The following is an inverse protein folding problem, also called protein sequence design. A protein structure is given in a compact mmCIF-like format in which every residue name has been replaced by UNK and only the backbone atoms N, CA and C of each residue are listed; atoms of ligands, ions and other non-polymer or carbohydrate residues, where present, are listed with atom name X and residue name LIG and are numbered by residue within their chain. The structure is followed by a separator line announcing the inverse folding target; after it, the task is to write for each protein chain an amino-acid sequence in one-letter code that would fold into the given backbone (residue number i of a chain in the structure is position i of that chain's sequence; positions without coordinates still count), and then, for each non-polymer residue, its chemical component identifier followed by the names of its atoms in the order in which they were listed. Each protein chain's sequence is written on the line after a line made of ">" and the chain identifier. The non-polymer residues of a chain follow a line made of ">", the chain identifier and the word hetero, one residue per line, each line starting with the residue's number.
data_IF_956456762901
#
_entry.id   IF_956456762901
#
_cell.length_a   1.000
_cell.length_b   1.000
_cell.length_c   1.000
_cell.angle_alpha   90.00
_cell.angle_beta   90.00
_cell.angle_gamma   90.00
#
_symmetry.space_group_name_H-M   'P 1'
#
loop_
_entity.id
_entity.type
_entity.pdbx_description
1 polymer ?
#
# COMPACT_ATOMS: atom_id res chain seq x y z
N UNK A 1 -8.23 -8.23 13.60
CA UNK A 1 -6.99 -8.36 12.65
C UNK A 1 -5.58 -8.64 13.54
N UNK A 2 -5.44 -10.06 12.64
CA UNK A 2 -4.06 -10.62 12.91
C UNK A 2 -2.94 -10.36 11.77
N UNK A 3 -1.77 -9.55 13.15
CA UNK A 3 -0.38 -9.61 12.23
C UNK A 3 -0.06 -10.39 11.67
N UNK A 4 0.53 -11.14 10.73
CA UNK A 4 1.74 -12.30 10.42
C UNK A 4 2.68 -11.43 9.94
N UNK A 5 3.93 -11.48 10.69
CA UNK A 5 4.91 -11.78 9.82
C UNK A 5 5.98 -12.34 8.83
N UNK A 6 6.20 -11.97 8.02
CA UNK A 6 7.18 -12.62 6.83
C UNK A 6 8.30 -12.51 6.74
N UNK A 7 9.12 -11.09 7.31
CA UNK A 7 10.27 -10.80 7.11
C UNK A 7 11.37 -11.76 8.53
N UNK A 8 12.25 -12.38 8.30
CA UNK A 8 13.16 -12.97 9.30
C UNK A 8 13.73 -12.01 10.17
N UNK A 9 13.28 -10.40 10.06
CA UNK A 9 14.53 -9.66 10.49
C UNK A 9 13.25 -8.80 11.61
N UNK A 10 13.04 -7.90 12.09
CA UNK A 10 12.46 -7.28 12.95
C UNK A 10 12.20 -5.72 11.88
N UNK A 11 11.11 -5.50 12.13
CA UNK A 11 10.34 -4.39 11.33
C UNK A 11 11.12 -3.07 11.87
N UNK A 12 11.25 -2.01 10.52
CA UNK A 12 12.19 -1.23 10.66
C UNK A 12 10.79 -0.38 10.66
N UNK A 13 10.90 1.17 11.67
CA UNK A 13 9.98 2.15 12.01
C UNK A 13 9.11 2.58 11.03
N UNK A 14 9.68 2.73 9.01
CA UNK A 14 8.87 3.32 8.41
C UNK A 14 7.55 2.02 8.40
N UNK A 15 8.24 0.42 8.38
CA UNK A 15 7.05 -0.87 8.41
C UNK A 15 5.92 -0.84 9.60
N UNK A 16 6.26 -0.28 10.43
CA UNK A 16 5.68 -0.09 11.25
C UNK A 16 4.48 0.87 11.21
N UNK A 17 5.15 1.70 11.17
CA UNK A 17 4.04 2.84 10.56
C UNK A 17 3.06 3.09 9.27
N UNK A 18 3.38 2.30 9.14
CA UNK A 18 2.71 2.09 7.82
C UNK A 18 1.69 1.21 8.03
N UNK A 19 1.77 -0.15 8.30
CA UNK A 19 1.00 -1.14 9.16
C UNK A 19 -0.16 -0.40 9.80
N UNK A 20 0.08 0.51 10.78
CA UNK A 20 -0.41 0.80 11.65
C UNK A 20 -1.56 2.15 11.06
N UNK A 21 -1.21 3.04 9.77
CA UNK A 21 -1.51 3.62 8.83
C UNK A 21 -2.98 3.16 7.93
N UNK A 22 -2.46 2.10 7.19
CA UNK A 22 -3.32 1.14 6.68
C UNK A 22 -4.30 0.30 7.21
N UNK A 23 -3.98 -0.29 8.95
CA UNK A 23 -5.23 -0.39 9.59
C UNK A 23 -5.96 0.33 10.31
N UNK A 24 -5.66 1.80 9.79
CA UNK A 24 -6.90 2.76 10.23
C UNK A 24 -7.74 3.11 8.90
N UNK A 25 -6.63 2.85 7.84
CA UNK A 25 -7.22 3.44 6.88
C UNK A 25 -8.54 2.13 6.01
N UNK A 26 -7.73 1.12 6.29
CA UNK A 26 -9.14 -0.13 5.96
C UNK A 26 -9.54 -0.46 6.68
N UNK A 27 -10.98 -0.58 6.79
CA UNK A 27 -11.77 -1.17 7.33
C UNK A 27 -11.45 -2.54 7.91
N UNK A 28 -12.24 -3.15 8.96
CA UNK A 28 -11.92 -4.91 9.31
C UNK A 28 -12.36 -5.60 8.00
N UNK A 29 -13.01 -4.82 6.85
CA UNK A 29 -13.41 -5.91 5.62
C UNK A 29 -11.67 -5.73 5.13
N UNK A 30 -11.16 -4.99 4.93
CA UNK A 30 -9.92 -4.62 3.84
C UNK A 30 -8.58 -5.13 4.42
N UNK A 31 -8.36 -6.53 4.22
CA UNK A 31 -7.19 -6.94 4.44
C UNK A 31 -6.06 -6.50 3.51
N UNK A 32 -4.82 -6.64 3.68
CA UNK A 32 -4.01 -6.61 2.77
C UNK A 32 -2.46 -7.35 3.16
N UNK A 33 -1.45 -6.83 2.30
CA UNK A 33 0.26 -7.28 2.42
C UNK A 33 1.27 -5.85 2.42
N UNK A 34 1.89 -5.67 3.39
CA UNK A 34 3.27 -4.72 3.00
C UNK A 34 4.18 -5.45 2.62
N UNK A 35 4.62 -5.15 1.01
CA UNK A 35 5.11 -5.45 -0.46
C UNK A 35 6.56 -4.22 -0.30
N UNK A 36 7.27 -4.07 0.86
CA UNK A 36 8.01 -3.37 0.51
C UNK A 36 7.92 -2.16 2.35
N UNK A 37 8.56 -1.13 2.35
CA UNK A 37 8.58 -0.31 3.72
C UNK A 37 7.11 0.46 3.71
N UNK A 38 6.81 1.18 2.24
CA UNK A 38 5.79 1.86 2.50
C UNK A 38 4.59 1.61 1.05
N UNK A 39 5.02 0.74 0.73
CA UNK A 39 4.01 0.03 0.13
C UNK A 39 3.01 -1.08 0.18
N UNK A 40 1.51 -1.03 0.04
CA UNK A 40 0.86 -2.36 0.51
C UNK A 40 -0.16 -2.71 -0.96
N UNK A 41 -0.35 -3.84 -0.39
CA UNK A 41 -1.31 -4.54 -1.55
C UNK A 41 -2.68 -4.37 -1.04
N UNK A 42 -3.87 -3.90 -1.02
CA UNK A 42 -5.02 -4.43 -0.67
C UNK A 42 -5.76 -5.15 -1.52
N UNK A 43 -6.67 -5.95 -0.51
CA UNK A 43 -7.22 -7.16 -0.74
C UNK A 43 -8.68 -7.37 -0.21
N UNK A 44 -9.80 -6.48 -1.11
CA UNK A 44 -11.40 -6.26 -0.56
C UNK A 44 -11.91 -7.71 -1.30
N UNK A 45 -12.06 -8.60 0.04
CA UNK A 45 -12.49 -9.95 -0.04
C UNK A 45 -13.27 -10.20 1.12
N UNK A 46 -14.92 -10.73 1.03
CA UNK A 46 -15.19 -11.64 1.71
C UNK A 46 -15.03 -12.70 2.32
N UNK A 47 -14.58 -13.32 3.68
CA UNK A 47 -13.80 -14.35 4.19
C UNK A 47 -12.54 -14.59 4.17
N UNK A 48 -12.08 -15.41 4.93
CA UNK A 48 -10.46 -16.21 5.00
C UNK A 48 -9.55 -16.19 4.81
N UNK A 49 -8.82 -15.11 4.51
CA UNK A 49 -7.91 -15.20 3.52
C UNK A 49 -6.07 -15.97 4.69
N UNK A 50 -5.83 -17.16 4.25
CA UNK A 50 -4.46 -17.44 4.39
C UNK A 50 -3.45 -16.82 3.64
N UNK A 51 -2.22 -17.31 4.11
CA UNK A 51 -1.27 -16.82 3.61
C UNK A 51 -0.80 -16.78 1.67
N UNK A 52 -0.82 -17.96 2.05
CA UNK A 52 -0.70 -18.46 0.63
C UNK A 52 -1.89 -18.36 -0.60
N UNK A 53 -2.95 -18.10 -0.13
CA UNK A 53 -3.88 -17.10 -1.30
C UNK A 53 -3.45 -15.74 -0.89
N UNK A 54 -3.43 -15.06 -0.18
CA UNK A 54 -2.97 -13.83 0.01
C UNK A 54 -1.47 -13.25 -1.02
N UNK A 55 -0.53 -14.35 -0.85
CA UNK A 55 0.66 -14.26 -1.72
C UNK A 55 0.10 -14.58 -3.29
N UNK A 56 -0.63 -15.46 -3.52
CA UNK A 56 -1.31 -15.77 -4.48
C UNK A 56 -2.35 -13.93 -5.54
N UNK A 57 -2.80 -13.46 -4.50
CA UNK A 57 -2.98 -12.12 -4.77
C UNK A 57 -2.58 -10.84 -5.19
N UNK A 58 -1.11 -11.12 -3.92
CA UNK A 58 -0.34 -10.11 -4.42
C UNK A 58 0.89 -9.89 -5.85
N UNK A 59 0.99 -11.70 -5.66
CA UNK A 59 1.21 -11.45 -7.54
C UNK A 59 0.68 -11.19 -8.39
N UNK A 60 -1.07 -11.54 -8.50
CA UNK A 60 -1.71 -11.05 -9.27
C UNK A 60 -1.48 -9.64 -9.34
N UNK A 61 -1.86 -8.80 -8.52
CA UNK A 61 -2.06 -7.55 -8.28
C UNK A 61 -0.99 -6.26 -8.74
N UNK A 62 0.32 -6.73 -8.51
CA UNK A 62 1.58 -5.96 -8.77
C UNK A 62 1.55 -6.65 -10.24
N UNK A 63 1.74 -7.73 -10.94
CA UNK A 63 1.46 -8.05 -12.19
C UNK A 63 0.69 -7.07 -13.34
N UNK A 64 -0.54 -7.03 -12.57
CA UNK A 64 -1.68 -6.40 -13.01
C UNK A 64 -1.16 -5.11 -12.98
N UNK A 65 -0.66 -3.90 -12.29
CA UNK A 65 -0.35 -2.65 -12.35
C UNK A 65 1.06 -2.59 -13.05
N UNK A 66 2.19 -3.66 -12.96
CA UNK A 66 3.11 -3.75 -13.91
C UNK A 66 2.60 -3.62 -15.42
N UNK A 67 1.21 -4.32 -15.78
CA UNK A 67 0.96 -4.26 -17.28
C UNK A 67 0.08 -3.02 -17.58
N UNK A 68 -0.49 -2.35 -16.54
CA UNK A 68 -1.55 -1.60 -16.44
C UNK A 68 -0.83 0.00 -17.17
N UNK A 69 -1.23 0.88 -17.80
CA UNK A 69 -1.19 2.19 -18.05
C UNK A 69 -1.26 2.97 -17.17
N UNK A 70 0.01 3.80 -16.35
CA UNK A 70 0.11 4.75 -15.64
C UNK A 70 -1.34 5.46 -15.07
N UNK A 71 -1.71 5.10 -14.68
CA UNK A 71 -3.10 5.89 -14.25
C UNK A 71 -2.80 7.42 -13.07
N UNK A 72 -2.76 7.96 -13.55
CA UNK A 72 -2.05 9.37 -12.89
C UNK A 72 -3.30 10.12 -12.14
N UNK A 73 -4.94 9.56 -11.77
CA UNK A 73 -5.83 10.47 -11.31
C UNK A 73 -6.26 10.05 -10.15
N UNK A 74 -5.87 8.59 -9.61
CA UNK A 74 -5.88 8.01 -8.66
C UNK A 74 -5.01 8.75 -7.37
N UNK A 75 -5.05 9.54 -6.73
CA UNK A 75 -4.73 10.57 -5.31
C UNK A 75 -5.66 10.60 -4.99
N UNK A 76 -5.16 10.00 -3.17
CA UNK A 76 -5.98 10.87 -2.08
C UNK A 76 -5.50 10.77 -1.24
N UNK A 77 -5.92 12.09 -0.82
CA UNK A 77 -4.96 13.03 0.73
C UNK A 77 -6.23 12.58 1.88
N UNK A 78 -5.42 11.95 2.68
CA UNK A 78 -5.88 11.31 4.15
C UNK A 78 -4.82 11.93 4.66
N UNK A 79 -5.07 12.27 5.98
CA UNK A 79 -4.26 12.42 7.22
C UNK A 79 -3.19 13.35 6.73
N UNK A 80 -2.83 14.40 6.69
CA UNK A 80 -1.56 15.17 6.09
C UNK A 80 -0.33 14.42 5.92
N UNK A 81 -0.95 13.25 5.01
CA UNK A 81 0.37 12.22 4.20
C UNK A 81 -0.36 12.79 2.64
N UNK A 82 0.70 12.01 2.41
CA UNK A 82 0.45 11.80 0.64
C UNK A 82 0.05 10.16 0.83
N UNK A 83 -0.80 9.77 -0.02
CA UNK A 83 -1.10 8.15 -0.27
C UNK A 83 -1.18 8.35 -2.21
N UNK A 84 -1.00 7.37 -2.45
CA UNK A 84 -0.37 7.33 -3.77
C UNK A 84 -1.65 5.97 -3.89
N UNK A 85 -2.52 5.69 -5.03
CA UNK A 85 -3.05 4.60 -5.64
C UNK A 85 -2.73 4.24 -7.04
N UNK A 86 -1.91 2.83 -7.35
CA UNK A 86 -1.46 2.76 -8.25
C UNK A 86 -1.81 1.25 -9.43
N UNK A 87 -3.34 1.54 -10.14
CA UNK A 87 -4.09 0.57 -10.73
C UNK A 87 -5.16 1.15 -9.88
N UNK A 88 -6.39 0.18 -10.87
CA UNK A 88 -7.56 0.00 -10.25
C UNK A 88 -7.81 -0.59 -9.05
N UNK A 89 -7.17 -0.19 -8.01
CA UNK A 89 -7.96 -0.29 -6.41
C UNK A 89 -6.55 -1.03 -5.86
N UNK A 90 -5.86 -1.66 -5.61
CA UNK A 90 -4.69 -2.27 -5.18
C UNK A 90 -3.86 -2.43 -5.11
N UNK A 91 -3.33 -0.92 -5.08
CA UNK A 91 -1.55 -1.29 -4.70
C UNK A 91 -1.54 0.71 -4.10
N UNK A 92 -1.19 0.57 -2.83
CA UNK A 92 -0.87 2.19 -2.39
C UNK A 92 0.47 1.72 -1.93
N UNK A 93 0.85 3.63 -1.64
CA UNK A 93 2.29 3.89 -0.91
C UNK A 93 1.77 5.11 -0.52
N UNK A 94 2.94 5.29 0.65
CA UNK A 94 2.65 6.10 1.76
C UNK A 94 3.91 7.35 1.53
N UNK A 95 3.45 8.38 1.34
CA UNK A 95 5.06 9.57 1.64
C UNK A 95 5.51 9.16 2.86
N UNK A 96 6.79 9.56 3.17
CA UNK A 96 7.73 9.30 4.27
C UNK A 96 7.21 10.95 5.13
N UNK A 97 7.10 11.90 4.18
CA UNK A 97 6.81 13.84 4.49
C UNK A 97 5.23 13.61 4.81
N UNK A 98 4.69 14.82 6.06
CA UNK A 98 3.56 15.41 5.71
C UNK A 98 3.55 16.00 4.44
N UNK A 99 2.06 16.50 3.90
CA UNK A 99 1.81 17.47 2.87
C UNK A 99 2.24 18.51 3.04
N UNK A 100 2.84 19.52 1.95
CA UNK A 100 3.19 20.73 1.95
C UNK A 100 1.89 21.76 2.17
N UNK A 101 1.44 22.89 3.17
CA UNK A 101 0.56 23.56 3.22
C UNK A 101 -0.09 23.63 1.75
N UNK A 102 0.69 23.95 0.75
CA UNK A 102 0.02 24.24 -0.62
C UNK A 102 -1.21 22.70 -1.33
N UNK A 103 0.05 21.38 -0.69
CA UNK A 103 -0.73 19.97 -1.10
C UNK A 103 -2.05 19.87 -0.29
N UNK A 104 -2.32 20.67 1.39
CA UNK A 104 -3.55 20.63 1.76
C UNK A 104 -4.62 21.43 1.25
N UNK A 105 -4.11 22.29 1.23
CA UNK A 105 -4.72 23.50 0.88
C UNK A 105 -5.68 22.97 -1.13
N UNK A 106 -5.07 22.80 -1.56
CA UNK A 106 -5.50 22.74 -2.93
C UNK A 106 -6.10 21.12 -2.83
N UNK A 107 -6.46 20.17 -1.91
CA UNK A 107 -6.42 18.85 -2.13
C UNK A 107 -5.68 17.74 -3.02
N UNK A 108 -4.72 17.99 -2.96
CA UNK A 108 -4.19 17.67 -4.31
C UNK A 108 -2.46 17.01 -4.23
N UNK A 109 -1.44 15.78 -3.95
CA UNK A 109 -0.76 15.86 -3.36
C UNK A 109 0.28 16.61 -4.68
N UNK A 110 1.51 17.12 -4.60
CA UNK A 110 2.15 17.45 -6.08
C UNK A 110 2.75 16.69 -6.87
N UNK A 111 2.26 17.04 -8.13
CA UNK A 111 2.89 15.80 -9.09
C UNK A 111 4.39 15.47 -9.45
N UNK A 112 5.35 15.67 -9.00
CA UNK A 112 6.59 15.30 -8.60
C UNK A 112 6.68 14.57 -7.63
N UNK A 113 5.99 14.42 -6.44
CA UNK A 113 5.98 13.96 -5.08
C UNK A 113 5.06 12.46 -5.90
N UNK A 114 3.95 12.71 -6.79
CA UNK A 114 3.42 11.40 -6.62
C UNK A 114 3.94 10.67 -7.95
N UNK A 115 4.56 11.04 -8.73
CA UNK A 115 5.74 10.32 -9.83
C UNK A 115 6.58 9.93 -9.48
N UNK A 116 7.04 10.42 -8.01
CA UNK A 116 8.36 9.65 -7.54
C UNK A 116 7.84 8.36 -6.64
N UNK A 117 6.50 8.47 -5.91
CA UNK A 117 5.76 7.30 -4.91
C UNK A 117 5.41 6.17 -5.82
N UNK A 118 5.11 6.68 -7.27
CA UNK A 118 4.46 5.59 -7.62
C UNK A 118 5.37 5.30 -8.64
N UNK A 119 6.72 5.57 -9.00
CA UNK A 119 7.95 4.83 -9.59
C UNK A 119 8.35 3.84 -8.71
N UNK A 120 8.52 4.37 -7.25
CA UNK A 120 9.15 3.79 -6.05
C UNK A 120 7.83 2.10 -5.88
N UNK A 121 6.55 2.57 -5.63
CA UNK A 121 5.49 1.07 -6.08
C UNK A 121 5.68 0.23 -7.06
N UNK A 122 6.17 1.10 -8.13
CA UNK A 122 6.55 0.10 -9.13
C UNK A 122 7.29 -0.76 -8.88
N UNK A 123 9.06 -0.18 -8.67
CA UNK A 123 9.81 -1.00 -8.20
C UNK A 123 9.53 -1.86 -7.57
N UNK A 124 8.63 -1.94 -6.29
CA UNK A 124 8.16 -2.68 -5.32
C UNK A 124 7.46 -3.92 -6.12
N UNK A 125 6.71 -3.16 -7.21
CA UNK A 125 5.99 -4.59 -7.95
C UNK A 125 6.67 -5.36 -8.64
N UNK A 126 7.33 -4.73 -9.33
CA UNK A 126 8.63 -5.62 -9.98
C UNK A 126 8.89 -6.81 -9.44
N UNK A 127 9.78 -6.35 -8.06
CA UNK A 127 10.12 -7.41 -6.88
C UNK A 127 9.49 -7.20 -5.93
N UNK A 128 8.66 -7.95 -5.74
CA UNK A 128 7.68 -7.75 -4.46
C UNK A 128 8.26 -8.56 -3.40
N UNK A 129 8.64 -7.55 -2.18
CA UNK A 129 9.56 -8.80 -0.87
C UNK A 129 8.13 -8.26 0.66
N UNK A 130 7.87 -9.57 0.41
CA UNK A 130 6.39 -9.23 0.93
C UNK A 130 6.86 -9.91 2.76
N UNK A 131 6.52 -8.20 3.00
CA UNK A 131 7.46 -8.39 4.84
C UNK A 131 6.05 -8.49 5.98
N UNK A 132 4.73 -8.62 5.65
CA UNK A 132 3.46 -8.92 6.52
C UNK A 132 2.46 -9.32 5.92
N UNK A 133 1.60 -9.75 6.37
CA UNK A 133 -0.40 -10.00 6.37
C UNK A 133 -0.76 -9.25 7.07
N UNK A 134 -1.71 -8.36 6.84
CA UNK A 134 -2.65 -7.87 8.15
C UNK A 134 -4.14 -8.51 6.94
N UNK A 135 -4.85 -9.74 8.31
CA UNK A 135 -5.46 -10.30 7.65
C UNK A 135 -6.65 -10.21 8.89
N UNK A 136 -7.76 -10.99 8.37
CA UNK A 136 -9.23 -10.65 9.73
C UNK A 136 -8.46 -12.08 10.44
N UNK A 137 -9.25 -11.84 11.84
CA UNK A 137 -9.19 -13.03 12.44
C UNK A 137 -10.35 -14.11 12.03
N UNK A 138 -10.03 -15.34 12.02
CA UNK A 138 -10.74 -16.57 11.76
C UNK A 138 -11.63 -16.50 12.50
#
# INVERSE_FOLDING_TARGET
>A
MKLIKSAEREFTKIEEETIAKFRYYFDEKTQFALIGEKTVVGFSKEGDLDEEKATKLVKKSTRKALSSHPDFSAYTMDDDYGLVILSSGGIFIRSEDILSDEEIESGDVNLGRAVSLKNEALDCCENPEIIAFVLNDQ
#
